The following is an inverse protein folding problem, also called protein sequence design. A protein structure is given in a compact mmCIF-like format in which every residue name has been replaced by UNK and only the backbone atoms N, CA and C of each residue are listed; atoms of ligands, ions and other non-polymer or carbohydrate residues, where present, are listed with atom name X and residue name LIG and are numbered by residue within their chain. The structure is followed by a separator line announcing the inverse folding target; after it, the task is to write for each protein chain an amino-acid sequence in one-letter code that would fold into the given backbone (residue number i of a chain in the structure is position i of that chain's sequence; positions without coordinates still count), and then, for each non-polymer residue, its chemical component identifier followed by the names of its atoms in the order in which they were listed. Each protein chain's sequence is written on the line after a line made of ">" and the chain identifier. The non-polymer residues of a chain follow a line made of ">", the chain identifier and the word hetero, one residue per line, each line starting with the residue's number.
data_IF_094313377239
#
_entry.id   IF_094313377239
#
_cell.length_a   1.000
_cell.length_b   1.000
_cell.length_c   1.000
_cell.angle_alpha   90.00
_cell.angle_beta   90.00
_cell.angle_gamma   90.00
#
_symmetry.space_group_name_H-M   'P 1'
#
loop_
_entity.id
_entity.type
_entity.pdbx_description
1 polymer ?
#
# COMPACT_ATOMS: atom_id res chain seq x y z
N UNK A 1 -70.48 23.57 9.34
CA UNK A 1 -70.05 22.12 9.16
C UNK A 1 -68.98 22.48 7.78
N UNK A 2 -68.03 22.26 8.21
CA UNK A 2 -67.20 22.49 6.76
C UNK A 2 -66.37 21.65 6.74
N UNK A 3 -66.77 20.74 5.21
CA UNK A 3 -65.91 19.28 4.85
C UNK A 3 -64.65 19.68 4.63
N UNK A 4 -63.84 18.85 4.97
CA UNK A 4 -62.09 18.26 4.66
C UNK A 4 -62.36 17.31 3.48
N UNK A 5 -61.75 17.94 2.16
CA UNK A 5 -61.05 17.58 1.27
C UNK A 5 -60.32 16.63 1.29
N UNK A 6 -59.97 15.58 1.27
CA UNK A 6 -59.05 14.83 1.58
C UNK A 6 -57.92 14.79 0.11
N UNK A 7 -57.04 15.06 -0.15
CA UNK A 7 -56.46 15.27 -1.52
C UNK A 7 -55.45 13.25 -1.29
N UNK A 8 -55.39 12.72 -2.08
CA UNK A 8 -54.38 11.78 -2.16
C UNK A 8 -53.81 12.10 -3.20
N UNK A 9 -52.50 11.97 -2.70
CA UNK A 9 -51.45 12.23 -2.91
C UNK A 9 -51.15 10.97 -3.96
N UNK A 10 -50.96 10.44 -5.66
CA UNK A 10 -50.60 9.63 -6.10
C UNK A 10 -48.98 9.20 -6.43
N UNK A 11 -48.57 8.87 -5.50
CA UNK A 11 -46.71 8.39 -5.98
C UNK A 11 -46.54 7.63 -7.31
N UNK A 12 -46.25 8.69 -8.34
CA UNK A 12 -45.54 7.58 -9.35
C UNK A 12 -44.44 7.13 -9.68
N UNK A 13 -44.22 5.89 -9.23
CA UNK A 13 -42.93 5.49 -9.01
C UNK A 13 -42.27 5.41 -10.51
N UNK A 14 -41.45 6.37 -10.84
CA UNK A 14 -40.20 6.50 -11.99
C UNK A 14 -39.34 5.38 -12.09
N UNK A 15 -39.69 4.31 -12.67
CA UNK A 15 -38.31 3.61 -12.86
C UNK A 15 -37.37 3.93 -14.00
N UNK A 16 -36.47 4.23 -13.46
CA UNK A 16 -35.35 5.16 -14.55
C UNK A 16 -34.56 3.71 -14.58
N UNK A 17 -34.68 3.04 -16.05
CA UNK A 17 -33.46 2.53 -16.17
C UNK A 17 -32.08 2.59 -16.78
N UNK A 18 -31.49 2.95 -15.58
CA UNK A 18 -29.86 3.07 -15.98
C UNK A 18 -29.43 1.82 -16.62
N UNK A 19 -29.05 1.51 -18.09
CA UNK A 19 -28.20 1.64 -18.86
C UNK A 19 -26.74 1.58 -18.54
N UNK A 20 -26.04 0.14 -17.49
CA UNK A 20 -24.80 0.03 -17.35
C UNK A 20 -24.20 0.18 -18.59
N UNK A 21 -23.57 1.14 -19.01
CA UNK A 21 -22.63 1.30 -19.90
C UNK A 21 -21.41 0.13 -19.17
N UNK A 22 -20.98 -1.21 -19.71
CA UNK A 22 -19.65 -1.96 -19.10
C UNK A 22 -18.29 -1.06 -19.41
N UNK A 23 -18.14 -0.11 -18.91
CA UNK A 23 -16.79 0.54 -18.33
C UNK A 23 -15.77 -0.90 -18.16
N UNK A 24 -15.19 -0.94 -18.90
CA UNK A 24 -14.09 -1.54 -18.78
C UNK A 24 -13.67 -2.51 -17.63
N UNK A 25 -12.97 -3.64 -17.07
CA UNK A 25 -13.24 -3.79 -15.69
C UNK A 25 -11.52 -2.92 -15.04
N UNK A 26 -11.45 -1.95 -14.39
CA UNK A 26 -10.73 -1.34 -13.74
C UNK A 26 -9.84 -2.89 -12.88
N UNK A 27 -8.32 -2.87 -13.32
CA UNK A 27 -7.98 -3.86 -12.22
C UNK A 27 -8.01 -3.53 -10.81
N UNK A 28 -8.24 -3.91 -9.70
CA UNK A 28 -8.60 -3.63 -8.11
C UNK A 28 -7.56 -3.57 -7.78
N UNK A 29 -6.92 -3.06 -7.12
CA UNK A 29 -5.46 -2.83 -6.37
C UNK A 29 -5.50 -4.08 -5.77
N UNK A 30 -4.81 -4.63 -5.47
CA UNK A 30 -4.07 -5.29 -3.92
C UNK A 30 -3.16 -5.21 -2.68
N UNK A 31 -3.27 -5.24 -1.39
CA UNK A 31 -2.33 -5.35 -0.71
C UNK A 31 -1.78 -6.56 -0.07
N UNK A 32 -0.70 -6.80 0.31
CA UNK A 32 -0.32 -8.06 1.27
C UNK A 32 -1.40 -7.93 2.57
N UNK A 33 -1.49 -8.99 2.86
CA UNK A 33 -3.08 -9.11 3.99
C UNK A 33 -1.99 -8.85 5.35
N UNK A 34 -0.33 -9.02 5.23
CA UNK A 34 0.38 -9.31 5.97
C UNK A 34 0.86 -7.79 5.95
N UNK A 35 1.63 -7.68 7.16
CA UNK A 35 2.97 -6.79 6.97
C UNK A 35 3.78 -7.28 7.75
N UNK A 36 5.24 -7.47 7.38
CA UNK A 36 6.36 -7.70 7.64
C UNK A 36 7.02 -6.76 8.59
N UNK A 37 7.02 -7.36 10.30
CA UNK A 37 8.24 -6.70 11.01
C UNK A 37 9.77 -7.48 11.10
N UNK A 38 10.48 -7.18 10.95
CA UNK A 38 11.64 -7.84 11.87
C UNK A 38 11.62 -7.70 13.19
N UNK A 39 11.78 -8.63 13.78
CA UNK A 39 11.64 -8.48 15.60
C UNK A 39 13.07 -8.01 16.10
N UNK A 40 12.85 -6.93 17.10
CA UNK A 40 14.16 -7.07 18.02
C UNK A 40 12.85 -7.59 19.12
N UNK A 41 11.99 -7.98 19.28
CA UNK A 41 11.20 -8.39 20.43
C UNK A 41 11.14 -9.65 20.46
N UNK A 42 11.91 -10.42 21.69
CA UNK A 42 12.03 -11.79 22.46
C UNK A 42 10.34 -12.02 22.52
N UNK A 43 9.53 -12.92 21.23
CA UNK A 43 8.12 -13.33 21.52
C UNK A 43 7.78 -13.73 20.44
N UNK A 44 7.85 -14.94 20.35
CA UNK A 44 7.18 -15.71 19.49
C UNK A 44 6.37 -15.27 18.42
N UNK A 45 6.85 -15.23 17.14
CA UNK A 45 5.61 -14.49 16.36
C UNK A 45 6.07 -15.86 15.16
N UNK A 46 5.18 -16.65 14.36
CA UNK A 46 5.35 -17.40 12.99
C UNK A 46 5.65 -16.70 12.00
N UNK A 47 6.49 -17.41 11.35
CA UNK A 47 6.48 -17.14 9.62
C UNK A 47 5.97 -17.79 9.18
N UNK A 48 5.38 -16.97 8.33
CA UNK A 48 4.56 -17.86 7.12
C UNK A 48 5.02 -17.44 5.59
N UNK A 49 5.55 -18.82 5.39
CA UNK A 49 6.40 -18.81 4.16
C UNK A 49 5.33 -19.17 3.11
N UNK A 50 5.19 -18.52 1.56
CA UNK A 50 4.58 -19.06 0.54
C UNK A 50 5.97 -19.01 -0.67
N UNK A 51 5.99 -20.41 -0.98
CA UNK A 51 6.65 -21.10 -1.76
C UNK A 51 6.09 -20.82 -3.19
N UNK A 52 6.97 -20.03 -4.35
CA UNK A 52 7.00 -19.90 -5.55
C UNK A 52 8.24 -18.89 -6.17
N UNK A 53 8.86 -19.48 -6.78
CA UNK A 53 10.03 -18.80 -7.36
C UNK A 53 9.74 -18.41 -9.18
N UNK A 54 10.07 -17.37 -9.66
CA UNK A 54 10.29 -17.25 -11.12
C UNK A 54 11.04 -15.67 -11.10
N UNK A 55 11.50 -16.00 -12.25
CA UNK A 55 13.07 -14.89 -12.74
C UNK A 55 12.81 -13.74 -12.64
N UNK A 56 14.49 -13.36 -12.39
CA UNK A 56 14.10 -11.29 -12.52
C UNK A 56 13.88 -11.06 -14.37
N UNK A 57 13.11 -10.27 -14.56
CA UNK A 57 13.00 -9.39 -14.72
C UNK A 57 13.77 -8.01 -14.82
N UNK A 58 13.83 -6.83 -15.82
CA UNK A 58 15.09 -6.09 -15.40
C UNK A 58 14.27 -4.76 -14.88
N UNK A 59 15.13 -4.12 -13.54
CA UNK A 59 14.03 -2.87 -13.58
C UNK A 59 13.94 -1.88 -14.45
N UNK A 60 13.05 -1.70 -14.47
CA UNK A 60 12.08 -0.20 -14.79
C UNK A 60 12.42 0.96 -14.11
N UNK A 61 12.99 1.92 -14.39
CA UNK A 61 12.85 3.17 -13.81
C UNK A 61 11.57 4.01 -13.55
N UNK A 62 11.19 4.32 -12.34
CA UNK A 62 10.40 4.86 -11.81
C UNK A 62 10.13 6.19 -12.61
N UNK A 63 8.43 5.96 -13.04
CA UNK A 63 8.23 7.44 -13.87
C UNK A 63 8.34 9.00 -12.63
N UNK A 64 8.01 9.85 -13.59
CA UNK A 64 8.02 10.89 -12.27
C UNK A 64 6.61 11.00 -11.61
N UNK A 65 5.61 10.66 -12.54
CA UNK A 65 4.82 10.39 -11.38
C UNK A 65 4.81 9.41 -10.19
N UNK A 66 5.29 8.23 -10.37
CA UNK A 66 5.80 7.29 -9.30
C UNK A 66 6.75 8.12 -8.54
N UNK A 67 7.65 8.57 -8.43
CA UNK A 67 8.58 9.37 -7.50
C UNK A 67 7.44 10.42 -6.75
N UNK A 68 6.59 11.24 -7.35
CA UNK A 68 6.00 12.22 -7.39
C UNK A 68 4.66 11.83 -6.31
N UNK A 69 4.62 10.34 -6.39
CA UNK A 69 3.10 9.22 -5.94
C UNK A 69 4.01 8.96 -3.90
N UNK A 70 5.01 8.40 -4.76
CA UNK A 70 6.28 8.61 -3.31
C UNK A 70 6.00 9.26 -2.33
N UNK A 71 6.39 10.49 -2.91
CA UNK A 71 6.49 12.19 -1.90
C UNK A 71 5.14 12.13 -1.22
N UNK A 72 4.10 12.14 -1.95
CA UNK A 72 2.78 12.30 -1.65
C UNK A 72 2.52 11.62 -0.41
N UNK A 73 2.56 10.06 -0.96
CA UNK A 73 2.12 8.81 0.83
C UNK A 73 3.23 9.24 1.66
N UNK A 74 4.51 9.72 1.55
CA UNK A 74 5.43 9.87 2.44
C UNK A 74 4.52 11.38 3.64
N UNK A 75 4.11 12.48 2.92
CA UNK A 75 3.59 13.31 3.36
C UNK A 75 2.43 13.36 3.99
N UNK A 76 1.12 12.62 3.67
CA UNK A 76 0.09 11.72 4.11
C UNK A 76 0.51 10.62 5.56
N UNK A 77 1.45 10.03 5.02
CA UNK A 77 1.66 9.54 6.54
C UNK A 77 2.34 10.31 7.76
N UNK A 78 2.62 10.66 7.32
CA UNK A 78 3.37 11.85 8.39
C UNK A 78 2.44 13.53 9.04
N UNK A 79 1.76 13.30 7.94
CA UNK A 79 0.54 14.39 8.51
C UNK A 79 -0.84 13.12 9.55
N UNK A 80 -0.89 12.14 9.29
CA UNK A 80 -1.13 10.92 10.08
C UNK A 80 -0.43 11.10 11.35
N UNK A 81 0.38 10.92 11.08
CA UNK A 81 1.29 10.53 12.43
C UNK A 81 1.05 11.59 13.77
N UNK A 82 1.27 12.93 13.23
CA UNK A 82 1.12 14.22 13.37
C UNK A 82 -0.34 14.60 14.11
N UNK A 83 -1.22 14.15 13.66
CA UNK A 83 -2.38 14.39 14.20
C UNK A 83 -2.27 13.05 15.51
N UNK A 84 -1.85 11.76 15.50
CA UNK A 84 -1.96 10.75 16.59
C UNK A 84 -0.52 11.61 17.70
N UNK A 85 0.14 12.54 17.43
CA UNK A 85 0.89 13.38 18.31
C UNK A 85 2.05 12.02 18.14
N UNK A 86 2.60 11.67 17.10
CA UNK A 86 3.51 10.87 16.90
C UNK A 86 4.74 11.68 16.55
N UNK A 87 6.26 11.62 16.38
CA UNK A 87 6.72 12.16 15.59
C UNK A 87 7.22 12.09 14.51
N UNK A 88 7.23 12.33 13.01
CA UNK A 88 7.33 12.39 11.59
C UNK A 88 8.62 11.48 11.95
N UNK A 89 8.83 10.49 10.24
CA UNK A 89 9.67 9.77 10.06
C UNK A 89 10.48 10.87 9.58
N UNK A 90 11.29 10.69 8.87
CA UNK A 90 12.66 11.12 8.19
C UNK A 90 12.59 10.12 6.76
N UNK A 91 12.75 10.48 5.68
CA UNK A 91 12.93 9.91 4.08
C UNK A 91 14.72 9.76 4.43
N UNK A 92 14.48 8.68 4.72
CA UNK A 92 15.87 7.66 4.24
C UNK A 92 16.02 6.90 2.21
N UNK A 93 17.73 7.52 1.91
CA UNK A 93 17.65 7.10 0.93
C UNK A 93 18.03 5.78 0.89
N UNK A 94 18.41 5.17 1.73
CA UNK A 94 19.37 3.91 1.87
C UNK A 94 17.63 3.14 2.07
N UNK A 95 17.03 3.11 2.73
CA UNK A 95 15.33 2.67 2.75
C UNK A 95 14.59 2.27 1.25
N UNK A 96 15.34 3.89 0.76
CA UNK A 96 14.72 3.69 -0.62
C UNK A 96 15.30 3.05 -1.72
N UNK A 97 16.36 2.80 -1.65
CA UNK A 97 17.27 1.80 -2.25
C UNK A 97 16.70 0.63 -1.94
N UNK A 98 16.74 0.11 -0.93
CA UNK A 98 16.31 -1.24 -0.31
C UNK A 98 14.74 -1.46 -0.86
N UNK A 99 13.91 -0.28 -0.86
CA UNK A 99 12.66 -0.54 -0.91
C UNK A 99 12.56 -0.69 -3.14
N UNK A 100 13.19 0.39 -3.45
CA UNK A 100 13.05 0.04 -4.68
C UNK A 100 13.69 -1.42 -5.73
N UNK A 101 14.44 -2.19 -4.49
CA UNK A 101 14.93 -3.45 -4.52
C UNK A 101 13.96 -4.57 -4.64
N UNK A 102 12.59 -4.22 -3.48
CA UNK A 102 12.06 -4.94 -2.78
C UNK A 102 10.47 -4.31 -4.44
N UNK A 103 9.75 -3.49 -4.80
CA UNK A 103 9.42 -2.94 -5.62
C UNK A 103 9.64 -3.76 -7.15
N UNK A 104 10.78 -4.20 -7.27
CA UNK A 104 11.39 -4.70 -8.22
C UNK A 104 11.20 -6.44 -8.28
N UNK A 105 11.22 -6.78 -7.29
CA UNK A 105 11.14 -8.26 -6.81
C UNK A 105 9.74 -8.73 -6.61
N UNK A 106 8.54 -7.73 -6.04
CA UNK A 106 7.52 -8.00 -6.00
C UNK A 106 6.34 -7.51 -7.21
N UNK A 107 7.33 -7.61 -8.47
CA UNK A 107 6.27 -7.80 -9.69
C UNK A 107 6.53 -8.90 -9.83
N UNK A 108 7.12 -9.97 -9.68
CA UNK A 108 7.18 -11.61 -9.89
C UNK A 108 6.59 -12.27 -9.34
N UNK A 109 6.83 -12.22 -7.77
CA UNK A 109 6.39 -12.54 -6.32
C UNK A 109 6.26 -12.00 -5.35
N UNK A 110 4.74 -11.40 -5.10
CA UNK A 110 3.80 -10.64 -4.42
C UNK A 110 4.16 -11.05 -2.87
N UNK A 111 5.20 -11.13 -2.07
CA UNK A 111 5.27 -11.67 -1.23
C UNK A 111 6.28 -11.34 0.08
N UNK A 112 6.76 -10.91 1.26
CA UNK A 112 7.67 -10.69 2.06
C UNK A 112 8.88 -11.53 1.83
N UNK A 113 9.14 -12.42 1.05
CA UNK A 113 9.78 -13.68 0.99
C UNK A 113 10.15 -13.03 -0.29
N UNK A 114 12.03 -12.72 -0.23
CA UNK A 114 12.27 -12.90 -1.62
C UNK A 114 12.39 -13.74 -2.88
N UNK A 115 12.55 -13.53 -3.87
CA UNK A 115 12.32 -14.79 -4.58
C UNK A 115 13.70 -15.55 -4.66
N UNK A 116 14.52 -15.39 -4.06
CA UNK A 116 15.99 -16.30 -3.64
C UNK A 116 15.62 -17.16 -2.14
N UNK A 117 14.15 -16.65 -1.07
CA UNK A 117 14.02 -17.34 -0.36
C UNK A 117 14.47 -16.52 1.07
N UNK A 118 15.56 -15.83 0.84
CA UNK A 118 15.62 -15.07 1.61
C UNK A 118 14.23 -14.09 2.48
N UNK A 119 14.19 -13.16 3.74
CA UNK A 119 13.56 -12.50 4.12
C UNK A 119 13.72 -10.83 3.43
N UNK A 120 12.44 -10.38 3.74
CA UNK A 120 13.04 -9.00 2.91
C UNK A 120 13.82 -7.87 3.44
N UNK A 121 14.12 -8.03 4.90
CA UNK A 121 15.30 -7.67 5.36
C UNK A 121 16.60 -7.78 4.95
N UNK A 122 17.20 -8.49 4.13
CA UNK A 122 18.30 -8.91 3.71
C UNK A 122 18.89 -8.21 2.82
N UNK A 123 17.80 -7.55 1.68
CA UNK A 123 18.69 -6.64 0.77
C UNK A 123 19.13 -4.95 1.86
N UNK A 124 19.29 -4.77 2.73
CA UNK A 124 19.78 -4.04 3.63
C UNK A 124 19.67 -4.09 5.00
N UNK A 125 20.57 -4.99 5.50
CA UNK A 125 19.94 -5.44 6.97
C UNK A 125 20.29 -4.32 7.93
N UNK A 126 21.05 -3.87 7.73
CA UNK A 126 21.66 -2.33 9.14
C UNK A 126 20.50 -1.53 9.04
N UNK A 127 19.53 -1.20 8.15
CA UNK A 127 18.04 -0.83 8.13
C UNK A 127 17.11 -1.16 7.52
N UNK A 128 16.34 -1.70 7.25
CA UNK A 128 15.20 -2.67 7.04
C UNK A 128 14.83 -3.24 8.21
N UNK A 129 13.71 -2.98 8.89
CA UNK A 129 13.48 -3.17 10.13
C UNK A 129 11.35 -3.50 10.18
N UNK A 130 10.89 -2.86 9.16
CA UNK A 130 9.67 -3.13 8.37
C UNK A 130 9.14 -2.81 7.43
N UNK A 131 8.15 -3.69 6.71
CA UNK A 131 7.73 -3.35 5.00
C UNK A 131 6.05 -3.66 4.76
N UNK A 132 5.88 -2.67 4.23
CA UNK A 132 4.33 -2.74 3.61
C UNK A 132 4.71 -2.86 2.09
N UNK A 133 3.98 -3.84 1.70
CA UNK A 133 3.90 -4.10 -0.15
C UNK A 133 2.33 -3.77 -0.54
N UNK A 134 2.50 -3.45 -1.80
CA UNK A 134 1.01 -3.16 -2.64
C UNK A 134 1.27 -3.22 -3.64
N UNK A 135 -0.02 -3.77 -4.54
CA UNK A 135 0.44 -3.16 -5.98
C UNK A 135 -0.96 -3.15 -6.80
N UNK A 136 -1.14 -2.64 -8.15
CA UNK A 136 -2.27 -2.25 -9.02
C UNK A 136 -2.95 -0.73 -8.24
N UNK A 137 -2.35 -0.12 -7.01
CA UNK A 137 -2.80 1.09 -6.85
C UNK A 137 -2.17 2.12 -7.52
N UNK A 138 -2.55 2.82 -8.51
CA UNK A 138 -2.44 4.18 -9.07
C UNK A 138 -2.40 5.18 -8.77
N UNK A 139 -2.30 6.09 -7.36
CA UNK A 139 -2.18 6.48 -7.13
C UNK A 139 -1.73 7.15 -5.08
N UNK A 140 -1.09 7.60 -4.74
CA UNK A 140 -1.00 8.28 -3.60
C UNK A 140 -2.06 7.78 -2.27
N UNK A 141 -3.10 8.23 -2.89
CA UNK A 141 -4.05 8.63 -1.68
C UNK A 141 -4.92 6.97 -1.57
N UNK A 142 -4.62 6.09 -2.83
CA UNK A 142 -5.44 4.93 -2.81
C UNK A 142 -4.75 3.66 -2.42
N UNK A 143 -3.05 3.78 -2.50
CA UNK A 143 -2.59 2.97 -1.89
C UNK A 143 -2.54 3.22 -0.04
N UNK A 144 -2.34 4.71 0.02
CA UNK A 144 -2.26 5.04 1.38
C UNK A 144 -3.56 4.76 2.08
N UNK A 145 -4.91 4.77 1.57
CA UNK A 145 -6.35 4.34 2.04
C UNK A 145 -6.51 2.42 2.53
N UNK A 146 -5.52 2.13 1.60
CA UNK A 146 -5.92 0.44 1.48
C UNK A 146 -4.85 0.33 2.69
N UNK A 147 -3.58 0.87 2.68
CA UNK A 147 -2.38 0.65 3.92
C UNK A 147 -3.26 1.15 5.56
N UNK A 148 -4.05 1.95 5.35
CA UNK A 148 -4.38 2.48 6.50
C UNK A 148 -5.62 1.91 7.04
N UNK A 149 -6.06 1.13 6.32
CA UNK A 149 -7.45 0.38 6.36
C UNK A 149 -7.27 -0.77 6.90
N UNK A 150 -6.07 -1.30 6.93
CA UNK A 150 -5.07 -2.80 6.73
C UNK A 150 -4.93 -2.37 8.25
N UNK A 151 -5.11 -3.25 9.62
CA UNK A 151 -4.51 -3.28 10.96
C UNK A 151 -2.76 -3.55 10.64
N UNK A 152 -2.43 -4.44 10.39
CA UNK A 152 -1.08 -5.12 9.86
C UNK A 152 -0.21 -4.02 9.44
N UNK A 153 -0.86 -3.07 8.31
CA UNK A 153 0.44 -2.26 7.75
C UNK A 153 0.14 -0.86 8.39
N UNK A 154 -1.16 -0.36 8.53
CA UNK A 154 -1.39 0.46 9.98
C UNK A 154 -0.48 0.85 10.61
N UNK A 155 -0.27 -0.28 11.22
CA UNK A 155 0.48 -0.82 12.54
C UNK A 155 1.68 -0.46 12.06
N UNK A 156 2.57 -0.91 10.71
CA UNK A 156 4.17 -0.18 10.89
C UNK A 156 3.94 1.18 10.32
N UNK A 157 2.88 1.66 9.83
CA UNK A 157 2.94 3.64 9.66
C UNK A 157 3.04 3.90 10.42
N UNK A 158 1.99 3.70 11.94
CA UNK A 158 1.88 4.43 13.38
C UNK A 158 2.93 3.94 14.32
N UNK A 159 3.79 2.67 13.63
CA UNK A 159 4.88 2.78 14.65
C UNK A 159 5.73 3.35 15.74
N UNK A 160 5.56 3.73 16.90
CA UNK A 160 6.55 5.14 17.55
C UNK A 160 7.91 4.88 17.21
N UNK A 161 8.12 3.49 17.02
CA UNK A 161 9.80 3.22 17.45
C UNK A 161 10.31 3.60 16.30
N UNK A 162 9.86 3.55 14.94
CA UNK A 162 10.46 3.59 13.92
C UNK A 162 10.61 5.43 13.23
N UNK A 163 11.68 5.31 13.25
CA UNK A 163 12.26 7.52 12.81
C UNK A 163 12.37 7.33 11.43
N UNK A 164 12.70 5.99 10.80
CA UNK A 164 13.27 6.57 9.14
C UNK A 164 11.91 6.11 8.29
N UNK A 165 12.28 6.01 7.04
CA UNK A 165 11.31 5.62 5.96
C UNK A 165 11.74 5.39 4.58
N UNK A 166 11.54 4.52 3.60
CA UNK A 166 11.95 4.66 2.06
C UNK A 166 10.73 3.89 1.60
N UNK A 167 10.03 4.65 0.26
CA UNK A 167 8.94 3.99 -0.16
C UNK A 167 9.78 4.15 -1.78
N UNK A 168 9.27 2.95 -2.57
CA UNK A 168 9.42 3.17 -4.24
C UNK A 168 7.95 2.26 -4.96
N UNK A 169 8.43 2.74 -6.16
CA UNK A 169 7.50 2.07 -6.92
C UNK A 169 8.27 1.48 -7.82
N UNK A 170 7.94 -0.04 -8.56
CA UNK A 170 7.91 -0.15 -9.82
C UNK A 170 7.45 -0.28 -11.05
N UNK A 171 7.22 0.63 -12.14
CA UNK A 171 6.04 0.52 -12.61
C UNK A 171 6.38 -0.55 -13.80
N UNK A 172 5.59 -1.23 -14.43
CA UNK A 172 5.87 -2.15 -15.35
C UNK A 172 5.70 -2.10 -16.65
N UNK A 173 5.71 -2.31 -17.83
CA UNK A 173 5.68 -1.99 -18.91
C UNK A 173 4.35 -2.36 -19.35
N UNK A 174 3.54 -2.52 -18.92
CA UNK A 174 1.57 -2.70 -18.88
C UNK A 174 1.28 -1.29 -18.26
N UNK A 175 2.15 -0.62 -17.54
CA UNK A 175 1.55 0.38 -16.47
C UNK A 175 0.93 0.32 -14.85
N UNK A 176 1.48 -1.37 -14.88
CA UNK A 176 0.88 -0.87 -13.28
C UNK A 176 2.22 -0.84 -12.35
N UNK A 177 1.78 -0.67 -10.97
CA UNK A 177 2.43 0.08 -10.24
C UNK A 177 2.66 -1.00 -8.94
N UNK A 178 3.85 -1.25 -8.34
CA UNK A 178 3.75 -2.28 -7.49
C UNK A 178 5.22 -1.20 -6.71
N UNK A 179 4.52 -1.38 -5.00
CA UNK A 179 5.21 -0.51 -4.35
C UNK A 179 5.33 -1.27 -3.09
N UNK A 180 6.91 -0.85 -2.24
CA UNK A 180 7.37 -1.24 -1.36
C UNK A 180 7.91 0.35 -0.25
N UNK A 181 7.05 0.08 0.81
CA UNK A 181 7.47 0.76 1.57
C UNK A 181 8.47 0.05 3.12
N UNK A 182 9.63 0.99 3.24
CA UNK A 182 10.77 -0.19 4.25
C UNK A 182 10.90 1.01 5.54
N UNK A 183 10.32 0.82 6.42
CA UNK A 183 10.64 1.01 7.94
C UNK A 183 12.43 1.26 8.43
N UNK A 184 12.66 1.98 9.42
CA UNK A 184 13.72 2.04 9.82
C UNK A 184 13.82 2.86 11.33
N UNK A 185 14.30 2.09 12.34
CA UNK A 185 15.27 2.75 13.79
C UNK A 185 15.92 4.01 13.82
#
# INVERSE_FOLDING_TARGET
>A
MRKIKKYVALVVAGILACTFVACGAVKEGAIDDQAATRGIHEGEGEIYIDDEAIALAGSAASSQAALDACTAVFNLMNQQRAAQGLAALVWSDALTDAAQVRANEITTSFSHTRPDGSAFWTVNSNVQYGENLAKLYQSADSVYAAWMNSPTHAANIMDSGYKTVGIAICQTGDGSWYWAQEFGY
#
